data_IF_595072852036
#
_entry.id   IF_595072852036
#
_cell.length_a   1.000
_cell.length_b   1.000
_cell.length_c   1.000
_cell.angle_alpha   90.00
_cell.angle_beta   90.00
_cell.angle_gamma   90.00
#
_symmetry.space_group_name_H-M   'P 1'
#
loop_
_entity.id
_entity.type
_entity.pdbx_description
1 polymer ?
#
# COMPACT_ATOMS: atom_id res chain seq x y z
N UNK A 1 -11.72 36.84 -12.06
CA UNK A 1 -10.35 36.63 -12.61
C UNK A 1 -9.46 35.36 -13.24
N UNK A 2 -9.35 34.79 -14.05
CA UNK A 2 -8.49 33.62 -14.28
C UNK A 2 -7.01 33.68 -13.74
N UNK A 3 -6.68 33.42 -12.87
CA UNK A 3 -5.16 33.17 -12.20
C UNK A 3 -5.18 32.35 -13.16
N UNK A 4 -3.76 32.87 -13.68
CA UNK A 4 -3.27 32.04 -14.79
C UNK A 4 -3.01 30.44 -14.03
N UNK A 5 -3.12 29.18 -14.97
CA UNK A 5 -2.95 27.96 -14.37
C UNK A 5 -1.22 28.52 -15.08
N UNK A 6 -0.48 28.70 -14.15
CA UNK A 6 1.10 28.26 -14.55
C UNK A 6 1.22 26.73 -14.37
N UNK A 7 1.17 26.27 -15.44
CA UNK A 7 2.47 25.20 -15.26
C UNK A 7 3.35 24.83 -14.53
N UNK A 8 3.24 23.47 -13.97
CA UNK A 8 4.50 23.09 -13.17
C UNK A 8 5.95 22.53 -13.87
N UNK A 9 7.35 23.05 -13.33
CA UNK A 9 8.33 22.79 -14.09
C UNK A 9 8.38 21.60 -14.38
N UNK A 10 8.81 20.69 -15.59
CA UNK A 10 9.32 19.88 -15.84
C UNK A 10 10.40 19.19 -15.03
N UNK A 11 10.23 17.88 -14.92
CA UNK A 11 12.05 18.16 -14.31
C UNK A 11 13.35 18.07 -14.85
N UNK A 12 13.88 19.03 -14.49
CA UNK A 12 15.26 19.48 -15.27
C UNK A 12 16.38 18.48 -15.10
N UNK A 13 17.18 18.78 -16.58
CA UNK A 13 18.12 17.72 -16.88
C UNK A 13 19.43 18.67 -16.58
N UNK A 14 20.13 18.05 -15.20
CA UNK A 14 21.44 18.72 -14.92
C UNK A 14 22.40 18.59 -15.91
N UNK A 15 23.13 19.47 -15.71
CA UNK A 15 24.96 19.60 -16.85
C UNK A 15 25.43 18.29 -16.81
N UNK A 16 25.82 17.48 -17.77
CA UNK A 16 26.50 15.96 -17.58
C UNK A 16 28.18 16.21 -16.37
N UNK A 17 28.59 17.91 -16.90
CA UNK A 17 29.97 17.42 -15.81
C UNK A 17 28.96 17.49 -14.33
N UNK A 18 27.94 18.65 -14.44
CA UNK A 18 28.08 18.78 -12.75
C UNK A 18 27.72 17.71 -12.03
N UNK A 19 26.82 16.75 -13.18
CA UNK A 19 26.56 15.39 -12.39
C UNK A 19 27.78 14.16 -12.04
N UNK A 20 28.78 14.23 -12.71
CA UNK A 20 29.83 13.40 -12.98
C UNK A 20 30.63 13.80 -11.76
N UNK A 21 31.21 15.47 -11.63
CA UNK A 21 31.94 15.93 -10.39
C UNK A 21 31.48 15.71 -9.29
N UNK A 22 29.69 15.62 -9.03
CA UNK A 22 29.73 15.68 -7.70
C UNK A 22 29.40 14.29 -7.26
N UNK A 23 29.11 13.22 -8.56
CA UNK A 23 29.55 11.82 -8.37
C UNK A 23 30.79 11.66 -7.66
N UNK A 24 32.06 11.45 -8.35
CA UNK A 24 33.63 11.42 -7.77
C UNK A 24 33.33 12.54 -6.24
N UNK A 25 33.06 13.52 -6.08
CA UNK A 25 32.66 13.88 -5.00
C UNK A 25 32.11 12.91 -3.98
N UNK A 26 31.11 12.53 -3.82
CA UNK A 26 30.89 11.13 -2.86
C UNK A 26 31.16 10.29 -2.88
N UNK A 27 31.64 9.67 -4.20
CA UNK A 27 32.19 8.49 -4.91
C UNK A 27 33.84 8.16 -3.66
N UNK A 28 34.27 9.54 -3.25
CA UNK A 28 35.81 9.66 -3.04
C UNK A 28 35.50 9.55 -1.56
N UNK A 29 34.51 10.01 -1.09
CA UNK A 29 34.18 9.46 0.79
C UNK A 29 34.01 8.35 0.76
N UNK A 30 33.26 7.99 -0.01
CA UNK A 30 32.62 6.63 0.07
C UNK A 30 34.21 5.67 0.25
N UNK A 31 34.91 5.65 -0.51
CA UNK A 31 35.84 4.92 -0.87
C UNK A 31 36.81 5.21 0.34
N UNK A 32 36.98 6.46 0.66
CA UNK A 32 38.12 6.99 1.90
C UNK A 32 37.69 5.99 2.96
N UNK A 33 36.36 6.67 3.40
CA UNK A 33 35.45 5.97 4.27
C UNK A 33 35.43 3.83 4.39
N UNK A 34 35.57 3.63 3.46
CA UNK A 34 36.10 1.66 3.46
C UNK A 34 37.51 1.24 3.46
N UNK A 35 38.36 2.42 2.65
CA UNK A 35 39.97 2.64 2.87
C UNK A 35 40.36 1.70 1.45
N UNK A 36 39.56 1.83 0.19
CA UNK A 36 39.45 1.60 -1.38
C UNK A 36 40.08 2.89 -2.18
N UNK A 37 40.60 2.51 -3.33
CA UNK A 37 41.12 3.26 -4.37
C UNK A 37 40.49 3.77 -5.29
N UNK A 38 40.43 5.03 -5.66
CA UNK A 38 39.22 5.30 -6.15
C UNK A 38 39.46 5.79 -7.53
N UNK A 39 41.03 5.78 -7.63
CA UNK A 39 41.52 5.94 -9.42
C UNK A 39 40.74 5.52 -10.31
N UNK A 40 40.33 4.33 -9.81
CA UNK A 40 39.42 2.92 -11.28
C UNK A 40 38.23 4.16 -12.05
N UNK A 41 37.52 4.68 -10.80
CA UNK A 41 36.51 5.51 -10.52
C UNK A 41 36.60 6.65 -11.22
N UNK A 42 37.76 7.31 -11.28
CA UNK A 42 38.04 8.66 -11.53
C UNK A 42 38.04 8.37 -13.59
N UNK A 43 39.08 7.31 -13.62
CA UNK A 43 39.50 6.91 -14.86
C UNK A 43 38.20 6.47 -15.79
N UNK A 44 37.23 5.85 -15.01
CA UNK A 44 35.99 5.35 -15.91
C UNK A 44 35.01 6.74 -16.22
N UNK A 45 35.24 7.49 -15.15
CA UNK A 45 33.95 8.77 -15.01
C UNK A 45 34.78 9.86 -16.52
N UNK A 46 36.04 9.98 -16.40
CA UNK A 46 36.96 10.67 -17.51
C UNK A 46 36.60 9.69 -18.99
N UNK A 47 36.67 9.00 -18.83
CA UNK A 47 36.71 8.29 -20.23
C UNK A 47 34.94 8.18 -20.41
N UNK A 48 34.04 8.24 -19.55
CA UNK A 48 32.50 8.43 -19.92
C UNK A 48 31.77 10.08 -20.23
N UNK A 49 32.71 10.81 -19.59
CA UNK A 49 32.58 12.51 -19.74
C UNK A 49 32.82 12.75 -21.78
N UNK A 50 33.43 12.16 -21.85
CA UNK A 50 33.60 12.19 -23.78
C UNK A 50 32.46 11.45 -23.83
N UNK A 51 32.22 10.54 -24.15
CA UNK A 51 31.32 9.77 -24.42
C UNK A 51 30.07 10.11 -24.57
N UNK A 52 29.90 10.74 -23.04
CA UNK A 52 28.66 10.65 -22.47
C UNK A 52 27.79 12.04 -22.70
N UNK A 53 28.23 13.17 -23.54
CA UNK A 53 27.88 14.06 -24.28
C UNK A 53 26.54 13.69 -24.79
N UNK A 54 27.02 12.54 -25.62
CA UNK A 54 26.06 12.01 -26.92
C UNK A 54 24.37 11.24 -26.01
N UNK A 55 24.57 10.73 -25.36
CA UNK A 55 23.60 10.52 -23.77
C UNK A 55 22.93 11.83 -23.20
N UNK A 56 24.00 12.55 -22.97
CA UNK A 56 22.79 14.20 -22.49
C UNK A 56 22.14 14.47 -23.38
N UNK A 57 22.69 14.93 -24.74
CA UNK A 57 21.88 15.43 -26.03
C UNK A 57 20.70 14.21 -25.98
N UNK A 58 20.61 13.08 -25.93
CA UNK A 58 19.14 12.27 -26.25
C UNK A 58 17.94 12.23 -24.86
N UNK A 59 18.83 12.06 -23.49
CA UNK A 59 18.38 12.90 -22.61
C UNK A 59 17.42 14.02 -22.69
N UNK A 60 17.94 15.12 -23.21
CA UNK A 60 17.44 16.50 -22.92
C UNK A 60 16.34 16.51 -23.68
N UNK A 61 16.50 15.77 -25.50
CA UNK A 61 15.48 15.34 -26.40
C UNK A 61 14.21 14.74 -25.80
N UNK A 62 14.29 13.48 -24.76
CA UNK A 62 13.77 13.67 -24.32
C UNK A 62 12.89 13.63 -23.00
N UNK A 63 13.29 14.85 -22.58
CA UNK A 63 13.09 15.50 -21.51
C UNK A 63 12.13 16.93 -22.31
N UNK A 64 12.62 17.41 -23.59
CA UNK A 64 11.77 17.85 -23.97
C UNK A 64 10.70 17.22 -24.63
N UNK A 65 10.14 15.99 -24.71
CA UNK A 65 9.12 15.85 -25.52
C UNK A 65 8.04 15.51 -24.44
N UNK A 66 8.62 14.72 -23.42
CA UNK A 66 7.86 14.24 -21.88
C UNK A 66 7.63 15.14 -21.48
N UNK A 67 6.91 14.78 -20.24
CA UNK A 67 5.79 16.09 -19.55
C UNK A 67 6.86 15.65 -17.75
N UNK A 68 7.68 14.29 -17.54
CA UNK A 68 8.46 13.72 -17.12
C UNK A 68 9.21 12.77 -17.17
N UNK A 69 10.14 12.96 -17.72
CA UNK A 69 11.08 12.05 -18.13
C UNK A 69 11.80 11.03 -17.63
N UNK A 70 11.89 11.46 -16.30
CA UNK A 70 12.60 10.42 -15.10
C UNK A 70 11.74 9.40 -14.90
N UNK A 71 10.00 9.25 -14.78
CA UNK A 71 9.98 8.49 -14.30
C UNK A 71 9.05 7.25 -15.13
N UNK A 72 9.50 7.17 -16.23
CA UNK A 72 9.48 5.97 -17.16
C UNK A 72 10.68 5.10 -16.61
N UNK A 73 11.99 5.67 -16.12
CA UNK A 73 12.67 5.11 -15.62
C UNK A 73 12.96 4.72 -13.96
N UNK A 74 12.41 5.57 -13.47
CA UNK A 74 12.92 5.41 -11.77
C UNK A 74 11.81 4.41 -11.24
N UNK A 75 10.54 5.13 -12.26
CA UNK A 75 9.33 3.32 -11.44
C UNK A 75 9.72 2.07 -11.72
N UNK A 76 10.19 1.59 -12.69
CA UNK A 76 10.41 0.45 -13.46
C UNK A 76 11.53 -0.19 -11.88
N UNK A 77 12.76 0.83 -12.09
CA UNK A 77 13.93 0.75 -11.60
C UNK A 77 14.36 0.43 -9.86
N UNK A 78 13.40 1.25 -9.69
CA UNK A 78 13.04 1.32 -7.90
C UNK A 78 12.22 0.61 -7.82
N UNK A 79 10.88 -0.03 -8.34
CA UNK A 79 9.97 -0.68 -7.72
C UNK A 79 9.75 -1.65 -8.43
N UNK A 80 9.21 -1.61 -9.81
CA UNK A 80 8.37 -2.71 -10.54
C UNK A 80 9.28 -3.76 -10.89
N UNK A 81 10.90 -3.46 -11.51
CA UNK A 81 11.68 -4.73 -11.80
C UNK A 81 12.02 -5.54 -10.63
N UNK A 82 12.25 -4.52 -9.67
CA UNK A 82 12.68 -5.85 -8.76
C UNK A 82 11.91 -6.66 -7.79
N UNK A 83 12.40 -7.86 -7.63
CA UNK A 83 11.68 -9.22 -7.50
C UNK A 83 12.04 -9.69 -5.75
N UNK A 84 12.72 -9.12 -5.21
CA UNK A 84 12.07 -9.30 -3.78
C UNK A 84 10.87 -9.38 -3.28
N UNK A 85 10.61 -10.19 -2.49
CA UNK A 85 9.37 -10.19 -1.83
C UNK A 85 8.94 -8.03 -1.09
N UNK A 86 7.41 -8.35 -1.31
CA UNK A 86 7.28 -6.80 -0.99
C UNK A 86 7.13 -6.80 0.63
N UNK A 87 7.01 -7.38 1.50
CA UNK A 87 6.92 -6.98 3.13
C UNK A 87 8.36 -6.92 3.56
N UNK A 88 8.72 -5.79 4.27
CA UNK A 88 10.22 -5.49 4.48
C UNK A 88 10.93 -4.49 3.43
N UNK A 89 11.13 -5.48 2.13
CA UNK A 89 12.10 -5.33 1.02
C UNK A 89 11.40 -3.79 0.45
N UNK A 90 10.55 -3.75 0.41
CA UNK A 90 9.72 -2.19 -0.27
C UNK A 90 8.23 -1.61 0.36
N UNK A 91 7.65 -2.34 1.11
CA UNK A 91 6.14 -1.86 1.79
C UNK A 91 6.53 -1.68 3.12
N UNK A 92 6.80 0.12 3.04
CA UNK A 92 6.94 0.53 4.52
C UNK A 92 5.42 0.59 5.42
N UNK A 93 5.96 0.57 6.94
CA UNK A 93 4.79 0.62 7.66
C UNK A 93 4.54 2.05 8.48
N UNK A 94 3.36 2.02 8.36
CA UNK A 94 3.21 3.28 9.64
C UNK A 94 2.04 2.98 10.63
N UNK A 95 3.22 3.16 11.18
CA UNK A 95 2.19 2.91 13.08
C UNK A 95 1.34 4.15 13.50
N UNK A 96 0.09 3.31 13.73
CA UNK A 96 -1.12 4.61 14.60
C UNK A 96 -0.58 4.34 16.15
N UNK A 97 -1.65 5.86 16.73
CA UNK A 97 -1.84 5.34 18.35
C UNK A 97 -2.09 4.03 18.84
N UNK A 98 -1.81 3.32 19.27
CA UNK A 98 -2.09 2.29 20.52
C UNK A 98 -3.37 2.51 20.48
N UNK A 99 -4.70 1.50 20.39
CA UNK A 99 -6.04 1.72 21.07
C UNK A 99 -6.55 0.85 22.22
N UNK A 100 -7.15 0.86 22.57
CA UNK A 100 -7.65 0.06 24.36
C UNK A 100 -9.19 -0.42 23.45
N UNK A 101 -9.45 -1.27 23.11
CA UNK A 101 -10.86 -2.15 22.52
C UNK A 101 -11.34 -2.61 24.19
N UNK A 102 -12.71 -2.76 24.27
CA UNK A 102 -13.13 -3.18 25.48
C UNK A 102 -13.93 -4.57 25.09
N UNK A 103 -14.58 -4.65 23.62
CA UNK A 103 -15.05 -5.28 22.81
C UNK A 103 -14.93 -5.31 21.34
N UNK A 104 -15.57 -6.86 20.78
CA UNK A 104 -15.50 -6.15 19.27
C UNK A 104 -16.43 -5.09 18.95
N UNK A 105 -17.24 -5.07 19.44
CA UNK A 105 -18.46 -3.83 18.91
C UNK A 105 -17.19 -2.24 19.11
N UNK A 106 -16.35 -2.26 20.18
CA UNK A 106 -15.54 -1.03 20.10
C UNK A 106 -14.12 -1.17 18.64
N UNK A 107 -13.91 -1.95 18.89
CA UNK A 107 -12.91 -2.54 17.21
C UNK A 107 -13.32 -2.31 16.51
N UNK A 108 -14.38 -2.94 15.84
CA UNK A 108 -15.60 -2.67 14.74
C UNK A 108 -15.61 -1.27 14.41
N UNK A 109 -16.48 -0.62 15.25
CA UNK A 109 -16.36 0.82 15.26
C UNK A 109 -15.46 1.41 14.81
N UNK A 110 -14.67 1.46 15.69
CA UNK A 110 -13.16 2.13 15.16
C UNK A 110 -12.43 2.14 14.07
N UNK A 111 -13.08 0.73 13.43
CA UNK A 111 -12.41 0.19 11.97
C UNK A 111 -13.11 0.84 11.43
N UNK A 112 -14.75 1.27 11.28
CA UNK A 112 -15.66 1.69 10.39
C UNK A 112 -15.02 3.28 10.38
N UNK A 113 -14.81 3.76 11.37
CA UNK A 113 -14.51 5.18 11.60
C UNK A 113 -13.56 5.74 10.26
N UNK A 114 -12.43 4.72 10.45
CA UNK A 114 -10.94 5.01 9.98
C UNK A 114 -11.11 5.05 8.35
N UNK A 115 -12.27 3.90 7.74
CA UNK A 115 -12.55 3.50 6.84
C UNK A 115 -13.12 4.77 6.20
N UNK A 116 -14.27 5.15 7.23
CA UNK A 116 -14.94 6.06 6.92
C UNK A 116 -14.25 7.56 6.33
N UNK A 117 -13.05 7.83 7.19
CA UNK A 117 -12.23 9.31 6.96
C UNK A 117 -11.66 8.57 5.75
N UNK A 118 -10.78 7.61 5.45
CA UNK A 118 -10.22 7.42 4.55
C UNK A 118 -11.17 7.87 3.09
N UNK A 119 -12.15 6.93 2.65
CA UNK A 119 -13.23 7.30 2.03
C UNK A 119 -13.87 8.62 1.50
N UNK A 120 -13.96 9.53 2.79
CA UNK A 120 -14.00 10.99 2.92
C UNK A 120 -12.92 11.51 2.14
N UNK A 121 -11.91 11.10 2.98
CA UNK A 121 -10.35 12.24 2.06
C UNK A 121 -10.76 11.90 0.51
N UNK A 122 -10.93 10.20 -0.15
CA UNK A 122 -10.50 10.08 -1.23
C UNK A 122 -11.49 11.06 -2.05
N UNK A 123 -12.74 11.16 -1.24
CA UNK A 123 -13.78 12.27 -2.07
C UNK A 123 -13.21 13.44 -2.32
N UNK A 124 -12.81 13.91 -1.29
CA UNK A 124 -11.94 15.40 -1.67
C UNK A 124 -10.94 14.92 -2.29
N UNK A 125 -9.86 13.80 -2.81
CA UNK A 125 -8.99 13.72 -4.00
C UNK A 125 -10.41 13.88 -5.36
N UNK A 126 -11.20 13.27 -5.12
CA UNK A 126 -11.90 13.19 -7.07
C UNK A 126 -12.66 14.71 -7.49
N UNK A 127 -13.27 14.99 -5.90
CA UNK A 127 -13.98 16.31 -6.33
C UNK A 127 -12.59 17.50 -6.40
N UNK A 128 -11.31 17.40 -5.90
CA UNK A 128 -10.41 18.27 -6.00
C UNK A 128 -10.84 19.59 -4.66
N UNK A 129 -10.96 19.02 -4.09
CA UNK A 129 -11.18 19.73 -2.65
C UNK A 129 -10.02 19.95 -1.77
N UNK A 130 -9.10 19.14 -2.07
CA UNK A 130 -7.62 19.17 -1.37
C UNK A 130 -6.92 20.55 -1.96
N UNK A 131 -6.79 21.37 -0.87
CA UNK A 131 -5.61 22.69 -0.99
C UNK A 131 -4.08 22.03 -2.19
N UNK A 132 -3.73 23.03 -2.26
CA UNK A 132 -2.48 22.93 -3.01
C UNK A 132 -1.73 22.90 -2.50
N UNK A 133 -0.08 21.92 -2.14
CA UNK A 133 0.51 21.58 -1.66
C UNK A 133 2.00 22.53 -2.17
N UNK A 134 2.51 23.21 -0.83
CA UNK A 134 4.01 23.76 -1.84
C UNK A 134 5.13 23.21 -0.65
N UNK A 135 5.89 23.25 -1.34
CA UNK A 135 7.42 23.08 -0.84
C UNK A 135 8.13 23.44 0.86
N UNK A 136 8.37 22.76 1.14
CA UNK A 136 8.64 22.98 2.70
C UNK A 136 9.99 24.44 2.74
N UNK A 137 10.78 24.52 1.49
CA UNK A 137 11.46 25.31 1.34
C UNK A 137 11.29 27.07 1.88
N UNK A 138 12.35 27.58 1.62
CA UNK A 138 11.83 29.33 2.05
C UNK A 138 11.13 29.96 0.81
N UNK A 139 11.78 29.62 -0.39
CA UNK A 139 10.97 30.01 -1.38
C UNK A 139 9.90 28.62 -1.64
N UNK A 140 8.09 29.17 -1.36
CA UNK A 140 7.50 28.27 -1.89
C UNK A 140 7.07 28.28 -3.01
N UNK A 141 7.27 26.93 -3.62
CA UNK A 141 7.18 26.53 -5.13
C UNK A 141 5.95 25.73 -4.72
N UNK A 142 4.83 25.54 -5.93
CA UNK A 142 3.76 24.58 -5.70
C UNK A 142 3.71 22.58 -6.23
N UNK A 143 3.58 22.11 -5.79
CA UNK A 143 4.22 20.87 -5.74
C UNK A 143 2.81 20.57 -6.65
N UNK A 144 3.09 19.10 -7.14
CA UNK A 144 2.58 17.76 -7.96
C UNK A 144 1.46 17.29 -6.97
N UNK A 145 -0.16 17.53 -7.49
CA UNK A 145 -0.91 16.50 -6.47
C UNK A 145 -0.89 15.16 -7.33
N UNK A 146 -0.06 14.38 -8.14
CA UNK A 146 -0.79 13.60 -9.42
C UNK A 146 -0.45 12.24 -8.15
N UNK A 147 0.16 12.41 -6.94
CA UNK A 147 0.26 11.30 -6.30
C UNK A 147 -0.86 10.84 -5.34
N UNK A 148 -2.03 12.05 -5.17
CA UNK A 148 -3.00 12.08 -4.36
C UNK A 148 -3.81 11.49 -5.36
N UNK A 149 -4.25 11.83 -6.74
CA UNK A 149 -5.03 10.79 -7.70
C UNK A 149 -4.86 9.27 -7.65
N UNK A 150 -3.36 8.83 -7.16
CA UNK A 150 -3.17 7.63 -7.57
C UNK A 150 -3.29 6.81 -6.15
N UNK A 151 -2.86 7.00 -4.99
CA UNK A 151 -2.99 6.45 -3.82
C UNK A 151 -4.09 5.74 -3.83
N UNK A 152 -5.01 5.94 -3.95
CA UNK A 152 -6.36 5.01 -3.70
C UNK A 152 -6.95 4.70 -5.44
N UNK A 153 -6.31 4.64 -6.30
CA UNK A 153 -6.62 4.50 -7.43
C UNK A 153 -5.80 3.72 -8.28
N UNK A 154 -4.91 3.00 -7.56
CA UNK A 154 -3.62 2.34 -7.68
C UNK A 154 -3.71 0.80 -6.94
N UNK A 155 -2.70 -0.35 -8.02
CA UNK A 155 -2.86 -2.15 -7.45
C UNK A 155 -1.32 -1.98 -8.70
N UNK A 156 -0.40 -2.85 -7.58
CA UNK A 156 0.33 -3.17 -8.32
C UNK A 156 0.65 -4.99 -8.55
N UNK A 157 0.05 -5.01 -9.87
CA UNK A 157 0.00 -6.64 -10.40
C UNK A 157 1.19 -7.11 -10.36
N UNK A 158 1.33 -8.48 -10.11
CA UNK A 158 2.62 -8.75 -10.29
C UNK A 158 2.69 -9.40 -11.74
N UNK A 159 4.26 -9.56 -12.38
CA UNK A 159 4.24 -9.98 -13.90
C UNK A 159 5.71 -10.20 -13.70
N UNK A 160 6.16 -11.12 -15.02
CA UNK A 160 7.34 -11.74 -14.75
C UNK A 160 8.48 -10.28 -15.43
N UNK A 161 9.64 -10.77 -14.75
CA UNK A 161 10.68 -9.46 -14.95
C UNK A 161 10.11 -8.04 -14.34
N UNK A 162 9.12 -7.28 -15.13
CA UNK A 162 8.34 -6.36 -14.39
C UNK A 162 7.11 -6.50 -14.17
N UNK A 163 6.52 -5.55 -12.46
CA UNK A 163 5.68 -5.59 -12.88
C UNK A 163 4.60 -4.63 -13.01
N UNK A 164 3.17 -4.64 -13.06
CA UNK A 164 2.62 -3.74 -13.72
C UNK A 164 2.12 -2.71 -12.48
N UNK A 165 2.23 -1.19 -12.92
CA UNK A 165 1.24 -0.36 -12.12
C UNK A 165 -0.16 -0.27 -12.64
N UNK A 166 -1.37 -0.97 -12.19
CA UNK A 166 -2.30 -0.58 -12.93
C UNK A 166 -3.03 0.01 -12.16
N UNK A 167 -3.79 1.73 -12.69
CA UNK A 167 -4.53 2.53 -12.88
C UNK A 167 -6.08 1.93 -12.67
N UNK A 168 -6.93 2.31 -11.56
CA UNK A 168 -8.46 1.74 -11.90
C UNK A 168 -9.01 2.65 -12.15
N UNK A 169 -9.95 1.71 -13.42
CA UNK A 169 -11.06 2.84 -13.76
C UNK A 169 -12.09 3.52 -13.17
N UNK A 170 -12.51 5.09 -13.37
CA UNK A 170 -13.40 5.39 -12.85
C UNK A 170 -14.73 4.40 -12.92
N UNK A 171 -15.38 4.18 -12.22
CA UNK A 171 -16.92 3.18 -12.27
C UNK A 171 -17.89 4.14 -12.42
N UNK A 172 -18.56 4.01 -13.63
CA UNK A 172 -19.78 4.85 -13.97
C UNK A 172 -20.78 4.72 -13.43
N UNK A 173 -21.20 3.35 -12.58
CA UNK A 173 -22.37 3.45 -11.54
C UNK A 173 -22.58 3.95 -10.38
N UNK A 174 -21.21 4.73 -10.03
CA UNK A 174 -20.35 5.31 -8.37
C UNK A 174 -20.67 4.24 -7.40
N UNK A 175 -20.41 2.91 -7.56
CA UNK A 175 -20.34 1.98 -6.44
C UNK A 175 -18.97 2.06 -6.38
N UNK A 176 -18.27 1.76 -5.44
CA UNK A 176 -17.12 1.97 -4.55
C UNK A 176 -16.82 0.74 -3.72
N UNK A 177 -16.03 -0.20 -3.48
CA UNK A 177 -15.62 -1.04 -2.43
C UNK A 177 -14.54 -1.36 -1.39
N UNK A 178 -13.94 -1.53 -0.68
CA UNK A 178 -13.05 -2.14 -0.10
C UNK A 178 -13.08 -3.46 -0.17
N UNK A 179 -11.92 -4.15 0.22
CA UNK A 179 -11.52 -5.84 0.66
C UNK A 179 -11.01 -5.81 1.93
N UNK A 180 -11.62 -6.44 2.36
CA UNK A 180 -11.84 -6.43 4.01
C UNK A 180 -11.41 -8.39 4.56
N UNK A 181 -9.72 -8.39 4.75
CA UNK A 181 -8.99 -9.33 5.23
C UNK A 181 -9.46 -10.13 6.81
N UNK A 182 -10.10 -11.05 6.84
CA UNK A 182 -10.30 -11.94 8.30
C UNK A 182 -10.16 -13.18 8.36
N UNK A 183 -9.32 -13.67 9.13
CA UNK A 183 -9.25 -15.12 8.85
C UNK A 183 -8.46 -15.63 8.06
N UNK A 184 -7.47 -15.23 7.66
CA UNK A 184 -7.36 -15.28 6.07
C UNK A 184 -8.18 -15.27 4.33
N UNK A 185 -9.44 -14.90 4.82
CA UNK A 185 -10.44 -14.52 3.78
C UNK A 185 -10.54 -13.29 3.38
N UNK A 186 -10.75 -13.02 2.64
CA UNK A 186 -11.03 -11.99 1.38
C UNK A 186 -12.83 -11.47 1.38
N UNK A 187 -12.98 -10.70 1.86
CA UNK A 187 -14.35 -10.04 1.72
C UNK A 187 -14.81 -8.78 1.00
N UNK A 188 -15.65 -8.56 0.18
CA UNK A 188 -15.94 -7.53 -0.67
C UNK A 188 -16.79 -6.61 0.41
N UNK A 189 -16.43 -5.67 0.89
CA UNK A 189 -17.30 -4.22 1.42
C UNK A 189 -17.37 -2.95 0.88
N UNK A 190 -18.94 -2.63 0.64
CA UNK A 190 -19.47 -1.55 -0.06
C UNK A 190 -18.88 -0.26 0.96
N UNK A 191 -18.57 0.75 0.24
CA UNK A 191 -17.97 1.90 0.83
C UNK A 191 -19.26 2.80 0.29
N UNK A 192 -19.58 3.04 -0.87
CA UNK A 192 -20.59 3.75 -2.17
C UNK A 192 -20.87 3.01 -2.85
N UNK A 193 -22.52 3.49 -2.46
CA UNK A 193 -23.55 2.48 -3.62
C UNK A 193 -24.22 3.80 -4.64
N UNK A 194 -24.47 3.48 -5.65
CA UNK A 194 -24.77 4.59 -6.36
C UNK A 194 -24.92 6.13 -6.33
N UNK A 195 -23.62 6.24 -6.04
CA UNK A 195 -22.81 7.57 -5.85
C UNK A 195 -23.05 7.81 -4.48
N UNK A 196 -23.44 7.54 -3.49
CA UNK A 196 -23.71 7.93 -2.50
C UNK A 196 -22.87 6.79 -1.55
N UNK A 197 -22.15 7.87 -0.50
CA UNK A 197 -21.12 7.16 0.72
C UNK A 197 -22.18 6.81 1.50
N UNK A 198 -21.78 5.25 1.60
CA UNK A 198 -22.71 4.44 3.25
C UNK A 198 -21.89 5.71 4.37
N UNK A 199 -23.15 5.36 5.71
CA UNK A 199 -23.11 5.76 6.81
C UNK A 199 -21.69 4.57 7.45
N UNK A 200 -21.47 5.21 8.75
CA UNK A 200 -20.24 4.26 9.67
C UNK A 200 -21.18 3.17 10.05
N UNK A 201 -22.61 2.91 10.32
CA UNK A 201 -23.22 2.00 10.65
C UNK A 201 -23.49 1.16 9.65
N UNK A 202 -23.96 1.36 8.54
CA UNK A 202 -23.86 0.20 7.33
C UNK A 202 -22.35 -0.22 6.92
N UNK A 203 -21.04 0.17 7.13
CA UNK A 203 -19.74 -0.19 7.44
C UNK A 203 -19.46 -1.20 8.11
N UNK A 204 -19.84 -0.60 9.54
CA UNK A 204 -20.11 -1.36 10.49
C UNK A 204 -20.38 -2.86 10.37
N UNK A 205 -22.05 -2.69 9.66
CA UNK A 205 -22.34 -4.02 9.85
C UNK A 205 -22.12 -4.62 8.73
N UNK A 206 -21.75 -4.25 8.03
CA UNK A 206 -20.50 -5.15 7.11
C UNK A 206 -19.77 -5.99 7.57
N UNK A 207 -18.74 -4.79 8.63
CA UNK A 207 -17.53 -5.72 9.23
C UNK A 207 -18.16 -6.96 10.36
N UNK A 208 -19.45 -6.54 10.59
CA UNK A 208 -19.48 -7.79 11.91
C UNK A 208 -20.11 -8.74 11.21
N UNK A 209 -20.77 -8.65 9.84
CA UNK A 209 -20.91 -9.86 9.06
C UNK A 209 -19.55 -10.46 8.78
N UNK A 210 -18.31 -10.15 8.21
CA UNK A 210 -17.38 -10.47 7.78
C UNK A 210 -16.65 -11.19 8.88
N UNK A 211 -16.54 -10.26 10.19
CA UNK A 211 -15.98 -11.60 11.75
C UNK A 211 -17.16 -12.63 11.73
N UNK A 212 -18.17 -12.64 11.51
CA UNK A 212 -19.53 -13.96 12.01
C UNK A 212 -18.88 -14.74 10.51
N UNK A 213 -19.02 -14.51 9.47
CA UNK A 213 -18.64 -15.07 7.85
C UNK A 213 -17.11 -15.86 8.51
N UNK A 214 -16.07 -14.96 8.40
CA UNK A 214 -15.13 -15.53 8.64
C UNK A 214 -15.18 -16.80 9.69
N UNK A 215 -15.17 -16.45 10.77
CA UNK A 215 -15.16 -17.28 11.59
C UNK A 215 -16.33 -19.13 11.84
N UNK A 216 -17.07 -18.18 10.72
CA UNK A 216 -18.42 -19.87 10.42
C UNK A 216 -17.12 -21.06 8.99
N UNK A 217 -16.11 -20.33 9.04
CA UNK A 217 -15.10 -21.04 8.14
C UNK A 217 -13.76 -21.20 8.10
N UNK A 218 -13.81 -20.97 9.44
CA UNK A 218 -12.28 -21.30 10.42
C UNK A 218 -11.39 -22.40 9.93
N UNK A 219 -10.24 -22.26 9.20
CA UNK A 219 -9.51 -23.37 8.89
C UNK A 219 -10.18 -24.27 7.75
N UNK A 220 -11.04 -24.17 7.11
CA UNK A 220 -11.38 -23.99 5.49
C UNK A 220 -10.59 -23.52 4.49
N UNK A 221 -10.73 -22.07 4.87
CA UNK A 221 -10.35 -21.37 3.73
C UNK A 221 -9.08 -21.24 3.35
N UNK A 222 -8.41 -21.60 1.85
CA UNK A 222 -6.96 -21.05 1.37
C UNK A 222 -6.48 -19.93 1.68
N UNK A 223 -5.42 -19.13 2.21
CA UNK A 223 -5.25 -18.20 2.05
C UNK A 223 -4.56 -17.57 1.32
N UNK A 224 -5.63 -17.10 0.17
CA UNK A 224 -5.03 -16.59 -1.19
C UNK A 224 -4.35 -15.27 -0.87
N UNK A 225 -4.70 -14.36 0.08
CA UNK A 225 -4.12 -13.38 0.73
C UNK A 225 -2.00 -13.33 0.38
N UNK A 226 -1.27 -14.50 0.94
CA UNK A 226 -0.23 -14.98 1.31
C UNK A 226 0.21 -15.28 -0.38
N UNK A 227 -0.62 -14.56 -0.87
CA UNK A 227 0.62 -14.70 -2.61
C UNK A 227 1.10 -14.27 -3.04
N UNK A 228 0.93 -12.58 -2.17
CA UNK A 228 1.81 -11.43 -2.72
C UNK A 228 3.11 -11.27 -1.91
N UNK A 229 3.27 -11.82 -0.50
CA UNK A 229 3.62 -11.95 0.45
C UNK A 229 5.62 -12.57 0.09
N UNK A 230 6.02 -13.08 -0.86
CA UNK A 230 7.10 -13.78 -1.42
C UNK A 230 7.68 -13.05 -2.75
N UNK A 231 8.69 -13.43 -3.11
CA UNK A 231 9.16 -13.16 -4.63
C UNK A 231 8.14 -12.97 -5.54
N UNK A 232 8.41 -11.89 -6.55
CA UNK A 232 7.16 -11.49 -7.25
C UNK A 232 6.63 -12.25 -9.02
N UNK A 233 8.15 -12.94 -8.93
CA UNK A 233 8.12 -14.09 -10.02
C UNK A 233 7.15 -15.24 -9.56
N UNK A 234 7.00 -15.59 -8.60
CA UNK A 234 6.68 -16.84 -7.95
C UNK A 234 4.79 -16.24 -8.33
N UNK A 235 4.94 -15.11 -7.56
CA UNK A 235 3.66 -14.34 -7.45
C UNK A 235 2.82 -14.36 -8.61
N UNK A 236 3.51 -13.67 -9.97
CA UNK A 236 2.91 -13.57 -11.12
C UNK A 236 2.53 -15.07 -11.49
N UNK A 237 3.42 -15.83 -11.33
CA UNK A 237 2.91 -17.43 -11.81
C UNK A 237 1.76 -18.04 -11.03
N UNK A 238 1.62 -17.44 -9.83
CA UNK A 238 0.01 -17.90 -9.04
C UNK A 238 -1.02 -17.43 -9.66
N UNK A 239 -0.83 -16.33 -10.17
CA UNK A 239 -2.26 -15.54 -10.44
C UNK A 239 -2.02 -15.89 -12.11
N UNK A 240 -0.91 -16.06 -12.82
CA UNK A 240 -0.99 -17.11 -14.13
C UNK A 240 -2.23 -17.63 -13.63
N UNK A 241 -1.64 -18.89 -13.00
CA UNK A 241 -2.31 -19.82 -13.06
C UNK A 241 -4.01 -19.57 -12.49
N UNK A 242 -4.23 -18.88 -11.55
CA UNK A 242 -5.49 -18.53 -10.60
C UNK A 242 -5.92 -18.72 -12.12
N UNK A 243 -6.14 -17.32 -13.11
CA UNK A 243 -6.82 -16.76 -13.58
C UNK A 243 -7.20 -18.00 -15.23
N UNK A 244 -6.74 -19.09 -14.99
CA UNK A 244 -7.24 -20.04 -15.82
C UNK A 244 -8.72 -20.33 -15.50
N UNK A 245 -9.47 -20.03 -14.26
CA UNK A 245 -10.53 -20.29 -13.83
C UNK A 245 -11.59 -19.16 -13.77
N UNK A 246 -12.29 -18.77 -14.02
CA UNK A 246 -13.27 -17.87 -14.57
C UNK A 246 -14.01 -16.92 -13.12
N UNK A 247 -14.07 -17.94 -12.32
CA UNK A 247 -14.52 -17.40 -10.82
C UNK A 247 -13.10 -16.56 -10.08
N UNK A 248 -12.15 -17.23 -10.27
CA UNK A 248 -11.03 -16.48 -9.33
C UNK A 248 -10.74 -15.19 -10.48
N UNK A 249 -10.77 -14.61 -12.00
CA UNK A 249 -10.45 -14.17 -12.19
C UNK A 249 -11.75 -13.04 -12.01
N UNK A 250 -13.09 -13.18 -11.73
CA UNK A 250 -13.86 -11.93 -11.27
C UNK A 250 -13.52 -12.00 -9.85
N UNK A 251 -12.88 -12.79 -8.62
CA UNK A 251 -12.53 -12.26 -7.20
C UNK A 251 -11.40 -11.63 -7.41
N UNK A 252 -10.41 -11.72 -8.32
CA UNK A 252 -9.47 -10.90 -8.66
C UNK A 252 -9.63 -9.67 -9.21
N UNK A 253 -10.48 -9.65 -10.02
CA UNK A 253 -11.01 -8.22 -10.42
C UNK A 253 -11.59 -7.70 -9.19
N UNK A 254 -12.48 -8.10 -8.34
CA UNK A 254 -13.08 -7.48 -7.08
C UNK A 254 -11.71 -6.70 -6.56
N UNK A 255 -10.71 -7.76 -6.19
CA UNK A 255 -9.72 -7.26 -5.38
C UNK A 255 -8.76 -6.48 -5.97
N UNK A 256 -8.42 -6.30 -7.00
CA UNK A 256 -7.65 -5.31 -8.07
C UNK A 256 -8.55 -3.70 -7.90
N UNK A 257 -9.65 -4.14 -8.09
CA UNK A 257 -10.74 -3.01 -8.46
C UNK A 257 -10.61 -1.95 -6.91
N UNK A 258 -10.70 -3.13 -5.08
CA UNK A 258 -10.83 -1.94 -3.98
C UNK A 258 -10.05 -1.04 -3.91
N UNK A 259 -10.95 -0.23 -3.26
CA UNK A 259 -10.07 1.52 -2.96
C UNK A 259 -9.07 1.35 -1.72
N UNK A 260 -9.20 0.29 -1.07
CA UNK A 260 -8.33 0.01 -0.22
C UNK A 260 -8.25 -1.41 0.29
N UNK A 261 -7.18 -1.81 1.19
CA UNK A 261 -7.86 -2.93 2.11
C UNK A 261 -7.69 -2.82 3.24
N UNK A 262 -8.61 -3.31 4.08
CA UNK A 262 -8.40 -3.63 5.31
C UNK A 262 -8.24 -4.65 6.45
N UNK A 263 -7.22 -5.00 7.07
CA UNK A 263 -7.00 -6.19 8.15
C UNK A 263 -7.47 -6.57 9.33
N UNK A 264 -8.34 -7.37 9.56
CA UNK A 264 -8.91 -7.24 10.53
C UNK A 264 -8.09 -8.35 11.65
N UNK A 265 -7.14 -8.27 12.05
CA UNK A 265 -6.21 -8.98 13.10
C UNK A 265 -6.80 -9.26 14.44
N UNK A 266 -7.58 -10.83 14.46
CA UNK A 266 -7.88 -10.92 15.59
C UNK A 266 -7.10 -11.94 16.53
N UNK A 267 -6.49 -11.18 17.21
CA UNK A 267 -5.72 -11.77 18.56
C UNK A 267 -6.06 -12.40 19.29
N UNK A 268 -6.90 -13.92 19.38
CA UNK A 268 -6.91 -14.35 20.05
C UNK A 268 -5.53 -14.84 20.89
N UNK A 269 -5.44 -14.11 22.05
CA UNK A 269 -4.63 -14.27 23.41
C UNK A 269 -4.05 -15.78 23.79
N UNK A 270 -5.29 -16.62 23.52
CA UNK A 270 -4.54 -17.90 23.88
C UNK A 270 -4.19 -19.28 21.95
N UNK A 271 -3.90 -18.24 21.11
CA UNK A 271 -3.52 -19.27 19.75
C UNK A 271 -2.72 -18.85 19.34
N UNK A 272 -2.05 -17.67 19.61
CA UNK A 272 -0.73 -17.08 19.40
C UNK A 272 0.41 -17.43 19.99
N UNK A 273 1.28 -18.68 20.36
CA UNK A 273 2.32 -18.86 21.02
C UNK A 273 3.59 -18.15 21.00
N UNK A 274 3.59 -17.19 19.58
CA UNK A 274 4.43 -16.32 19.22
C UNK A 274 4.84 -15.02 19.01
N UNK A 275 3.86 -14.29 20.10
CA UNK A 275 3.86 -13.18 20.51
C UNK A 275 3.52 -12.76 21.74
N UNK A 276 4.24 -12.70 22.86
CA UNK A 276 4.64 -12.19 23.89
C UNK A 276 4.53 -10.94 23.60
N UNK A 277 3.09 -10.07 23.70
CA UNK A 277 3.39 -9.34 23.78
C UNK A 277 3.14 -8.22 24.87
N UNK A 278 3.20 -8.98 26.22
CA UNK A 278 3.46 -9.01 27.53
C UNK A 278 5.02 -8.70 27.59
N UNK A 279 6.14 -8.78 26.88
CA UNK A 279 7.58 -8.72 27.14
C UNK A 279 7.86 -7.47 26.68
N UNK A 280 7.64 -6.49 26.77
CA UNK A 280 7.63 -5.07 26.04
C UNK A 280 8.13 -4.31 27.31
N UNK A 281 9.35 -4.24 27.69
CA UNK A 281 9.34 -3.59 28.86
C UNK A 281 9.79 -2.15 28.59
N UNK A 282 9.67 -1.66 27.83
CA UNK A 282 9.48 -0.04 27.23
C UNK A 282 8.89 0.14 26.22
N UNK A 283 8.70 1.48 25.50
CA UNK A 283 8.19 2.43 24.42
C UNK A 283 8.74 1.98 23.42
N UNK A 284 9.74 1.60 23.04
CA UNK A 284 10.31 1.49 21.88
C UNK A 284 10.31 -0.10 21.54
N UNK A 285 10.06 -1.28 22.04
CA UNK A 285 9.98 -2.65 22.22
C UNK A 285 8.74 -2.69 21.89
N UNK A 286 7.37 -1.83 22.33
CA UNK A 286 6.32 -1.61 21.78
C UNK A 286 6.00 -1.32 20.33
N UNK A 287 6.85 -0.48 20.17
CA UNK A 287 6.94 0.33 18.62
C UNK A 287 7.70 -0.63 17.24
N UNK A 288 8.55 -1.48 18.07
CA UNK A 288 9.17 -2.55 17.26
C UNK A 288 7.94 -4.01 16.62
N UNK A 289 7.36 -4.39 17.94
CA UNK A 289 6.72 -5.41 17.84
C UNK A 289 5.75 -4.95 17.31
N UNK A 290 4.99 -3.58 16.92
CA UNK A 290 3.62 -3.32 16.40
C UNK A 290 4.25 -3.15 14.77
N UNK A 291 5.61 -2.42 14.91
CA UNK A 291 6.08 -2.10 13.22
C UNK A 291 5.96 -3.51 12.79
N UNK A 292 6.52 -4.51 13.43
CA UNK A 292 6.79 -6.46 12.87
C UNK A 292 5.61 -7.11 12.35
N UNK A 293 4.53 -6.60 13.50
CA UNK A 293 3.18 -6.89 12.83
C UNK A 293 2.45 -6.33 11.77
N UNK A 294 2.64 -5.21 11.74
CA UNK A 294 1.70 -4.20 10.63
C UNK A 294 2.99 -4.38 9.32
N UNK A 295 3.87 -4.64 9.18
CA UNK A 295 4.64 -5.18 8.22
C UNK A 295 4.68 -6.83 7.80
N UNK A 296 4.66 -7.73 8.64
CA UNK A 296 4.75 -9.24 8.30
C UNK A 296 3.35 -10.26 8.60
N UNK A 297 2.73 -9.44 9.93
CA UNK A 297 1.91 -10.15 10.35
C UNK A 297 2.14 -11.34 11.55
N UNK A 298 3.34 -11.38 11.58
CA UNK A 298 4.24 -11.74 12.74
C UNK A 298 4.53 -14.13 11.44
N UNK A 299 4.46 -13.65 10.29
CA UNK A 299 5.06 -15.20 9.82
C UNK A 299 3.76 -15.56 9.14
N UNK A 300 3.68 -16.99 8.63
CA UNK A 300 2.55 -17.39 8.36
C UNK A 300 1.38 -17.95 8.84
N UNK A 301 2.14 -18.67 9.88
CA UNK A 301 1.28 -18.85 11.30
C UNK A 301 0.83 -17.81 11.97
N UNK A 302 1.16 -16.78 11.66
CA UNK A 302 0.54 -15.32 12.66
C UNK A 302 -0.79 -15.05 11.24
N UNK A 303 -1.15 -13.49 11.49
CA UNK A 303 -1.33 -12.61 10.01
C UNK A 303 -0.82 -12.39 8.93
N UNK A 304 0.74 -12.70 8.91
CA UNK A 304 1.32 -12.60 7.43
C UNK A 304 0.47 -12.88 6.05
N UNK A 305 -0.58 -13.85 6.35
CA UNK A 305 -1.78 -14.55 4.66
C UNK A 305 -2.97 -13.48 5.31
N UNK A 306 -3.33 -12.88 6.58
CA UNK A 306 -4.09 -12.33 6.61
C UNK A 306 -4.02 -10.78 5.73
N UNK A 307 -3.57 -10.79 4.85
CA UNK A 307 -2.96 -9.80 4.05
C UNK A 307 -3.34 -9.19 2.67
N UNK A 308 -3.05 -8.68 1.72
CA UNK A 308 -2.42 -8.46 0.08
C UNK A 308 -1.84 -7.30 -0.09
N UNK A 309 -1.06 -8.07 0.15
CA UNK A 309 0.66 -6.92 -0.56
C UNK A 309 0.98 -5.85 -1.81
N UNK A 310 -0.15 -6.59 -2.31
CA UNK A 310 -0.01 -6.02 -3.80
C UNK A 310 -1.00 -4.92 -4.00
N UNK A 311 -2.00 -4.37 -3.19
CA UNK A 311 -2.47 -3.19 -2.66
C UNK A 311 -1.77 -1.92 -1.90
N UNK A 312 -2.38 -0.91 -2.66
CA UNK A 312 -1.29 0.42 -2.35
C UNK A 312 -1.38 0.73 -1.17
N UNK A 313 -2.69 0.83 -0.29
CA UNK A 313 -3.02 1.04 0.90
C UNK A 313 -3.19 -0.41 1.87
N UNK A 314 -3.29 -0.51 2.88
CA UNK A 314 -3.75 -1.70 3.64
C UNK A 314 -3.68 -1.10 5.10
N UNK A 315 -4.56 -1.29 5.66
CA UNK A 315 -5.32 -1.03 7.15
C UNK A 315 -5.73 -1.83 7.88
N UNK A 316 -4.27 -2.17 8.72
CA UNK A 316 -4.50 -3.44 9.41
C UNK A 316 -4.84 -2.96 10.99
N UNK A 317 -5.80 -3.27 11.16
CA UNK A 317 -6.61 -3.15 12.60
C UNK A 317 -6.66 -4.32 13.72
N UNK A 318 -5.86 -4.65 14.68
CA UNK A 318 -5.56 -5.81 15.96
C UNK A 318 -6.90 -5.43 16.37
N UNK A 319 -7.22 -6.49 16.99
CA UNK A 319 -8.09 -6.37 18.31
C UNK A 319 -7.55 -6.22 19.57
N UNK A 320 -6.37 -6.43 19.43
CA UNK A 320 -5.62 -5.56 20.79
C UNK A 320 -5.12 -3.81 20.70
N UNK A 321 -5.63 -4.04 20.17
CA UNK A 321 -5.43 -2.16 19.43
C UNK A 321 -4.48 -2.14 18.74
N UNK A 322 -2.97 -3.01 18.26
CA UNK A 322 -2.16 -3.03 17.52
C UNK A 322 -2.90 -2.22 16.04
N UNK A 323 -2.74 -1.12 15.42
CA UNK A 323 -3.23 -0.68 13.98
C UNK A 323 -2.25 0.46 13.41
N UNK A 324 -2.59 0.57 12.12
CA UNK A 324 -0.92 1.27 11.37
C UNK A 324 -1.60 1.09 9.66
N UNK A 325 -0.73 1.16 8.83
CA UNK A 325 -0.99 0.93 7.25
C UNK A 325 0.49 0.17 6.83
N UNK A 326 0.44 -0.90 6.29
CA UNK A 326 1.33 -1.56 5.26
C UNK A 326 0.84 -1.48 4.00
N UNK A 327 1.90 -0.16 3.17
CA UNK A 327 1.86 0.09 1.80
C UNK A 327 2.89 -0.26 1.11
N UNK A 328 1.60 -0.36 -0.01
CA UNK A 328 2.78 -0.58 -1.73
C UNK A 328 3.53 1.06 -2.46
N UNK A 329 4.91 0.80 -1.90
CA UNK A 329 5.49 2.15 -2.31
C UNK A 329 5.47 2.61 -3.82
N UNK A 330 5.24 2.06 -4.88
CA UNK A 330 5.70 2.41 -5.88
C UNK A 330 4.84 3.18 -6.53
N UNK A 331 3.72 3.77 -6.05
CA UNK A 331 2.65 3.99 -5.85
C UNK A 331 2.45 5.73 -5.70
N UNK A 332 2.99 5.81 -4.45
CA UNK A 332 2.88 7.59 -3.60
C UNK A 332 4.02 7.31 -2.97
N UNK A 333 4.64 8.91 -2.34
CA UNK A 333 5.74 8.42 -1.76
C UNK A 333 4.92 9.18 0.00
N UNK A 334 5.57 9.05 0.99
CA UNK A 334 5.58 9.28 2.83
C UNK A 334 4.64 10.52 2.92
N UNK A 335 4.60 11.51 2.26
CA UNK A 335 4.30 12.72 2.57
C UNK A 335 2.37 12.72 2.43
N UNK A 336 2.50 11.82 1.30
CA UNK A 336 0.83 11.74 0.93
C UNK A 336 -0.04 10.91 1.40
N UNK A 337 0.48 9.91 2.06
CA UNK A 337 0.55 8.74 2.65
C UNK A 337 -0.13 9.60 4.41
N UNK A 338 1.01 10.14 4.64
CA UNK A 338 0.56 10.77 5.86
C UNK A 338 -0.58 11.77 6.30
N UNK A 339 -0.59 12.16 5.08
CA UNK A 339 -1.92 13.57 4.98
C UNK A 339 -2.73 12.66 4.95
N UNK A 340 -3.15 11.62 4.32
CA UNK A 340 -4.10 10.75 4.18
C UNK A 340 -4.79 10.26 5.70
N UNK A 341 -3.87 9.56 6.34
CA UNK A 341 -3.31 8.95 7.72
C UNK A 341 -3.80 9.72 8.64
N UNK A 342 -3.35 10.94 8.52
CA UNK A 342 -4.01 11.73 10.02
C UNK A 342 -5.32 12.60 9.46
N UNK A 343 -5.67 12.66 7.84
CA UNK A 343 -7.05 13.09 7.94
C UNK A 343 -8.01 11.85 8.23
N UNK A 344 -7.90 10.62 8.07
CA UNK A 344 -8.62 9.37 8.74
C UNK A 344 -8.74 9.79 10.26
N UNK A 345 -7.29 9.26 10.96
CA UNK A 345 -7.09 9.58 12.38
C UNK A 345 -8.22 11.03 13.13
N UNK A 346 -8.05 12.17 12.41
CA UNK A 346 -8.42 12.96 12.78
C UNK A 346 -10.50 12.91 12.81
N UNK A 347 -10.64 12.37 11.17
CA UNK A 347 -12.37 12.12 11.42
C UNK A 347 -12.83 11.43 12.59
N UNK A 348 -12.12 9.59 12.61
CA UNK A 348 -12.19 8.95 13.65
C UNK A 348 -12.08 10.01 15.43
N UNK A 349 -11.16 10.45 15.54
CA UNK A 349 -10.89 11.45 16.99
C UNK A 349 -12.56 13.02 17.21
N UNK A 350 -12.40 13.16 15.88
CA UNK A 350 -13.76 14.25 15.75
C UNK A 350 -15.37 13.24 16.01
N UNK A 351 -15.32 11.99 15.43
CA UNK A 351 -16.40 11.39 15.33
C UNK A 351 -16.68 10.28 16.56
N UNK A 352 -16.18 9.62 16.95
CA UNK A 352 -15.24 8.44 18.26
C UNK A 352 -16.71 8.79 19.22
N UNK A 353 -16.91 9.76 19.63
CA UNK A 353 -17.81 10.44 20.83
C UNK A 353 -19.64 10.87 20.43
N UNK A 354 -19.39 10.46 19.00
CA UNK A 354 -21.17 11.01 18.46
C UNK A 354 -21.24 9.94 18.96
N UNK A 355 -22.47 9.84 19.00
CA UNK A 355 -23.27 8.86 18.62
C UNK A 355 -23.97 8.80 17.28
N UNK A 356 -22.97 8.42 16.64
CA UNK A 356 -23.54 8.23 15.06
C UNK A 356 -24.22 6.56 14.70
N UNK A 357 -24.24 6.07 15.87
CA UNK A 357 -25.37 4.85 15.93
C UNK A 357 -26.73 5.56 15.27
N UNK A 358 -26.79 5.85 14.18
CA UNK A 358 -28.00 5.36 13.25
C UNK A 358 -27.88 3.85 13.31
N UNK A 359 -29.48 3.14 13.21
CA UNK A 359 -29.10 2.25 12.32
C UNK A 359 -28.97 1.83 11.23
N UNK A 360 -28.11 0.66 10.92
CA UNK A 360 -27.64 0.32 9.16
C UNK A 360 -29.23 1.07 8.41
N UNK A 361 -28.85 1.60 7.55
CA UNK A 361 -29.91 2.26 6.79
C UNK A 361 -30.01 1.61 5.77
N UNK A 362 -29.05 0.64 4.62
CA UNK A 362 -29.40 0.17 4.03
C UNK A 362 -29.16 -1.68 4.44
N UNK A 363 -28.25 -2.16 5.04
CA UNK A 363 -28.00 -3.03 5.78
C UNK A 363 -27.30 -4.10 4.32
N UNK A 364 -26.39 -3.68 3.55
CA UNK A 364 -25.93 -3.84 2.21
C UNK A 364 -25.09 -4.65 3.21
N UNK A 365 -24.71 -6.27 2.63
CA UNK A 365 -24.13 -7.37 2.89
C UNK A 365 -22.82 -7.59 2.23
N UNK A 366 -21.69 -7.72 3.42
CA UNK A 366 -20.32 -7.87 2.80
C UNK A 366 -20.57 -9.87 1.55
N UNK A 367 -19.52 -9.66 0.58
CA UNK A 367 -19.51 -10.94 0.12
C UNK A 367 -17.86 -11.10 0.18
N UNK A 368 -18.34 -12.70 0.37
CA UNK A 368 -16.66 -13.66 0.68
C UNK A 368 -16.38 -13.87 -0.67
N UNK A 369 -14.92 -13.35 -1.33
CA UNK A 369 -14.55 -14.11 -2.09
C UNK A 369 -14.19 -15.31 -2.46
N UNK A 370 -14.16 -15.90 -3.56
CA UNK A 370 -14.20 -17.43 -3.15
C UNK A 370 -12.92 -17.55 -4.33
N UNK A 371 -12.34 -18.74 -4.39
CA UNK A 371 -10.73 -18.86 -4.94
C UNK A 371 -10.96 -20.60 -5.56
N UNK A 372 -10.82 -21.04 -6.69
CA UNK A 372 -11.20 -22.52 -7.11
C UNK A 372 -8.80 -22.94 -6.92
N UNK A 373 -8.42 -23.39 -5.90
CA UNK A 373 -7.36 -23.62 -6.43
C UNK A 373 -6.08 -24.96 -6.54
N UNK A 374 -5.31 -25.10 -7.76
CA UNK A 374 -5.19 -26.47 -8.06
C UNK A 374 -4.14 -27.25 -7.01
N UNK A 375 -3.21 -27.72 -7.55
CA UNK A 375 -2.57 -28.54 -7.07
C UNK A 375 -0.82 -27.53 -7.40
N UNK A 376 -0.68 -27.09 -8.30
CA UNK A 376 0.59 -26.39 -8.69
C UNK A 376 0.02 -24.86 -8.45
N UNK A 377 -0.84 -24.39 -7.82
CA UNK A 377 -1.16 -22.46 -6.87
C UNK A 377 -0.89 -23.00 -5.68
N UNK A 378 -1.59 -24.51 -4.94
CA UNK A 378 -1.11 -24.40 -3.88
C UNK A 378 0.55 -24.65 -3.63
N UNK A 379 1.25 -24.94 -4.49
CA UNK A 379 2.62 -25.51 -4.03
C UNK A 379 3.38 -23.71 -4.42
N UNK A 380 3.13 -22.76 -5.63
CA UNK A 380 3.10 -21.63 -5.23
C UNK A 380 2.80 -20.53 -4.36
N UNK A 381 1.84 -21.13 -3.28
CA UNK A 381 1.40 -20.31 -2.22
C UNK A 381 2.17 -21.04 -0.79
N UNK A 382 2.27 -22.09 -1.21
CA UNK A 382 3.37 -22.71 -0.14
C UNK A 382 4.87 -21.84 0.26
N UNK A 383 5.09 -21.91 -1.25
CA UNK A 383 6.56 -20.90 -1.26
C UNK A 383 6.73 -19.75 -0.61
N UNK A 384 5.08 -18.87 -1.28
CA UNK A 384 4.91 -17.66 -0.89
C UNK A 384 4.90 -17.25 0.64
N UNK A 385 4.21 -18.43 1.03
CA UNK A 385 4.20 -18.45 3.07
C UNK A 385 5.47 -18.72 3.51
N UNK A 386 6.31 -19.39 2.96
CA UNK A 386 7.92 -19.74 3.79
C UNK A 386 8.64 -18.56 3.17
N UNK A 387 8.55 -18.21 2.09
CA UNK A 387 9.21 -16.60 2.62
C UNK A 387 8.37 -15.78 3.49
N UNK A 388 7.46 -15.46 4.47
CA UNK A 388 6.98 -14.86 5.21
C UNK A 388 7.63 -15.31 6.85
N UNK A 389 8.42 -16.43 6.92
CA UNK A 389 8.69 -17.19 7.80
C UNK A 389 10.13 -16.96 7.95
N UNK A 390 11.17 -16.29 6.60
CA UNK A 390 12.52 -16.46 6.64
C UNK A 390 12.44 -15.10 6.59
#
# INVERSE_FOLDING_TARGET
MYKSRQCLPKPPVPPLDHCLDRYIEYAEVVAEGQNRDIRGTIRAVEEFRRVGVTYQQRLQRLAESESNWINQFWLPEMYLRIRLPLPVNTNPAYIFPQQHFRDEDDWLRYTALLIRGMVEYKNKIDTKQLEREFSTGKVKVRMCMKQYDNILSCYRQPALEEDIQLVKKKNHNGNEHILVMCKNQAFVVHTRTGGRLLSCADIEFQLREVVRMSEARKGLAIPVGASGAGDRDTAALFWRNLQEVEVNCVSLTWAQEAVFVVCLDDEDRKSSPALNWSNAQNYEEDLVLRGKHILTGGGSRGHGANRWYDATIQLVVGSSGTNGLCIEHSTAEGIVIINMAESALRYERENRKRNLISRPEREIRAKPLTWHVDAEALRLLEKQKAALDE
#
